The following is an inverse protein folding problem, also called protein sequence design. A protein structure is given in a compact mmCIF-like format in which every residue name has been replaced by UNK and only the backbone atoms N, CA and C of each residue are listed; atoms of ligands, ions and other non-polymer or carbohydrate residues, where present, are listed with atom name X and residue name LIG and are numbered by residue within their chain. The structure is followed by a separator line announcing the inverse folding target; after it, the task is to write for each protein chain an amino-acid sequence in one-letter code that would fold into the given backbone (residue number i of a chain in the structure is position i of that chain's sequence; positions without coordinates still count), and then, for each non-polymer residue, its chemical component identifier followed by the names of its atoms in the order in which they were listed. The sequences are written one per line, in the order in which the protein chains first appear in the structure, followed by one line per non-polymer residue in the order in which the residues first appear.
data_IF_607084021712
#
_entry.id   IF_607084021712
#
_cell.length_a   1.000
_cell.length_b   1.000
_cell.length_c   1.000
_cell.angle_alpha   90.00
_cell.angle_beta   90.00
_cell.angle_gamma   90.00
#
_symmetry.space_group_name_H-M   'P 1'
#
loop_
_entity.id
_entity.type
_entity.pdbx_description
1 polymer ?
#
# COMPACT_ATOMS: atom_id res chain seq x y z
N UNK A 1 38.49 -3.64 -55.23
CA UNK A 1 38.71 -3.73 -54.11
C UNK A 1 37.21 -2.89 -53.86
N UNK A 2 36.11 -4.00 -53.75
CA UNK A 2 34.05 -3.27 -53.82
C UNK A 2 34.11 -2.86 -51.73
N UNK A 3 34.90 -1.60 -51.14
CA UNK A 3 34.21 -1.69 -49.73
C UNK A 3 32.17 -1.05 -49.78
N UNK A 4 31.46 -2.32 -49.58
CA UNK A 4 30.13 -1.75 -49.61
C UNK A 4 29.86 -1.36 -48.18
N UNK A 5 29.80 -0.05 -48.72
CA UNK A 5 29.11 1.14 -47.37
C UNK A 5 27.93 0.57 -46.31
N UNK A 6 27.76 0.30 -45.65
CA UNK A 6 26.71 -0.26 -44.71
C UNK A 6 26.04 1.03 -44.59
N UNK A 7 24.69 1.47 -45.37
CA UNK A 7 23.93 2.94 -45.35
C UNK A 7 23.07 2.50 -43.69
N UNK A 8 23.50 3.27 -43.38
CA UNK A 8 22.96 3.42 -42.16
C UNK A 8 21.68 3.90 -41.93
N UNK A 9 20.40 3.18 -42.37
CA UNK A 9 19.27 3.09 -42.37
C UNK A 9 18.93 3.58 -41.02
N UNK A 10 18.82 5.07 -40.86
CA UNK A 10 18.19 5.43 -39.53
C UNK A 10 16.66 5.00 -39.68
N UNK A 11 16.36 4.27 -38.38
CA UNK A 11 15.37 3.55 -37.87
C UNK A 11 14.16 4.85 -37.22
N UNK A 12 13.36 4.79 -37.98
CA UNK A 12 12.54 6.13 -37.22
C UNK A 12 11.84 5.67 -36.46
N UNK A 13 11.74 6.40 -34.83
CA UNK A 13 10.94 5.96 -33.86
C UNK A 13 9.64 5.46 -34.34
N UNK A 14 8.62 5.82 -35.00
CA UNK A 14 7.64 5.51 -35.59
C UNK A 14 7.33 4.17 -36.47
N UNK A 15 8.53 3.54 -36.49
CA UNK A 15 8.67 2.22 -37.29
C UNK A 15 8.89 1.37 -35.89
N UNK A 16 8.96 1.94 -35.09
CA UNK A 16 9.47 1.09 -33.98
C UNK A 16 8.65 0.68 -33.06
N UNK A 17 7.97 2.08 -32.95
CA UNK A 17 6.60 1.94 -32.27
C UNK A 17 5.21 1.44 -32.89
N UNK A 18 5.20 0.94 -34.31
CA UNK A 18 4.30 0.11 -34.95
C UNK A 18 4.92 -1.22 -34.86
N UNK A 19 6.03 -1.67 -35.17
CA UNK A 19 6.31 -2.83 -35.11
C UNK A 19 6.24 -3.17 -33.87
N UNK A 20 6.59 -2.22 -32.34
CA UNK A 20 5.89 -3.40 -31.18
C UNK A 20 4.70 -2.80 -30.77
N UNK A 21 3.44 -2.25 -31.07
CA UNK A 21 2.10 -2.01 -31.44
C UNK A 21 1.96 -3.51 -31.97
N UNK A 22 2.37 -3.83 -33.01
CA UNK A 22 1.94 -4.76 -33.50
C UNK A 22 2.58 -5.82 -33.31
N UNK A 23 3.35 -6.19 -32.40
CA UNK A 23 3.58 -7.15 -31.25
C UNK A 23 3.02 -7.71 -30.23
N UNK A 24 2.34 -6.51 -29.54
CA UNK A 24 1.66 -6.05 -28.48
C UNK A 24 0.21 -6.96 -28.84
N UNK A 25 -0.68 -7.11 -29.81
CA UNK A 25 -1.98 -7.47 -29.97
C UNK A 25 -1.88 -8.47 -30.47
N UNK A 26 -0.60 -9.12 -31.26
CA UNK A 26 -0.67 -10.25 -31.89
C UNK A 26 -0.95 -11.68 -30.70
N UNK A 27 -1.01 -11.16 -29.86
CA UNK A 27 -0.48 -12.16 -28.47
C UNK A 27 -1.77 -12.38 -27.76
N UNK A 28 -2.96 -11.63 -28.14
CA UNK A 28 -4.12 -11.98 -27.49
C UNK A 28 -4.61 -13.46 -27.59
N UNK A 29 -4.51 -14.07 -28.54
CA UNK A 29 -4.81 -15.15 -28.55
C UNK A 29 -4.11 -16.82 -27.48
N UNK A 30 -2.78 -16.25 -27.87
CA UNK A 30 -1.74 -16.77 -27.24
C UNK A 30 -1.43 -16.49 -25.79
N UNK A 31 -1.90 -15.52 -24.82
CA UNK A 31 -2.05 -15.40 -23.56
C UNK A 31 -3.56 -16.01 -23.03
N UNK A 32 -4.13 -16.08 -23.66
CA UNK A 32 -5.55 -16.82 -23.18
C UNK A 32 -5.51 -18.36 -23.13
N UNK A 33 -4.30 -18.91 -24.26
CA UNK A 33 -3.75 -20.13 -24.31
C UNK A 33 -2.91 -20.18 -22.78
N UNK A 34 -2.12 -19.24 -22.64
CA UNK A 34 -1.06 -19.44 -21.66
C UNK A 34 -1.84 -19.60 -20.01
N UNK A 35 -2.80 -18.76 -19.98
CA UNK A 35 -3.37 -18.83 -18.80
C UNK A 35 -4.16 -20.06 -18.88
N UNK A 36 -5.03 -20.81 -19.23
CA UNK A 36 -5.71 -21.64 -19.25
C UNK A 36 -5.16 -22.64 -20.64
N UNK A 37 -4.66 -23.80 -20.81
CA UNK A 37 -4.77 -24.73 -22.39
C UNK A 37 -6.16 -26.08 -21.89
N UNK A 38 -7.40 -25.64 -22.57
CA UNK A 38 -8.12 -26.59 -22.50
C UNK A 38 -7.93 -27.90 -23.10
N UNK A 39 -6.65 -27.76 -23.70
CA UNK A 39 -6.29 -29.38 -23.95
C UNK A 39 -5.50 -30.03 -23.10
N UNK A 40 -5.11 -29.76 -22.16
CA UNK A 40 -4.00 -30.28 -21.31
C UNK A 40 -4.55 -29.82 -19.76
N UNK A 41 -5.16 -28.97 -19.52
CA UNK A 41 -6.38 -28.76 -18.42
C UNK A 41 -4.83 -27.82 -17.13
N UNK A 42 -3.80 -27.14 -17.87
CA UNK A 42 -2.69 -26.79 -17.28
C UNK A 42 -3.18 -25.24 -17.10
N UNK A 43 -2.85 -24.98 -15.70
CA UNK A 43 -3.15 -23.32 -15.69
C UNK A 43 -1.34 -22.97 -15.13
N UNK A 44 -1.20 -21.35 -16.24
CA UNK A 44 0.43 -21.31 -16.23
C UNK A 44 1.67 -22.27 -16.69
N UNK A 45 1.02 -23.21 -17.61
CA UNK A 45 1.97 -24.19 -17.51
C UNK A 45 2.35 -25.53 -16.94
N UNK A 46 1.31 -25.81 -15.80
CA UNK A 46 1.56 -26.27 -14.78
C UNK A 46 0.48 -27.03 -14.90
N UNK A 47 0.56 -28.61 -14.65
CA UNK A 47 -0.93 -28.91 -14.12
C UNK A 47 -1.64 -28.65 -13.14
N UNK A 48 -2.88 -28.45 -13.05
CA UNK A 48 -4.24 -27.47 -11.99
C UNK A 48 -3.96 -28.66 -10.86
N UNK A 49 -3.78 -29.89 -10.81
CA UNK A 49 -4.03 -30.78 -9.44
C UNK A 49 -2.88 -30.59 -8.58
N UNK A 50 -1.35 -30.10 -9.55
CA UNK A 50 -0.23 -29.16 -8.73
C UNK A 50 -0.76 -28.13 -8.15
N UNK A 51 -1.15 -26.83 -8.50
CA UNK A 51 -1.32 -25.79 -8.45
C UNK A 51 -2.74 -25.94 -7.23
N UNK A 52 -3.43 -27.04 -6.79
CA UNK A 52 -4.75 -27.40 -6.20
C UNK A 52 -4.07 -27.83 -4.72
N UNK A 53 -3.40 -28.36 -4.77
CA UNK A 53 -2.26 -29.31 -4.02
C UNK A 53 -1.62 -27.84 -2.83
N UNK A 54 -0.78 -27.08 -3.88
CA UNK A 54 -0.45 -25.70 -3.56
C UNK A 54 -0.78 -25.27 -2.69
N UNK A 55 -2.09 -24.64 -2.84
CA UNK A 55 -3.10 -23.79 -2.87
C UNK A 55 -3.51 -24.33 -1.66
N UNK A 56 -3.84 -25.29 -1.59
CA UNK A 56 -4.47 -25.91 0.10
C UNK A 56 -3.48 -26.35 0.85
N UNK A 57 -2.21 -26.47 0.53
CA UNK A 57 -1.04 -26.34 1.37
C UNK A 57 -0.91 -25.13 1.91
N UNK A 58 -0.47 -24.03 1.40
CA UNK A 58 -0.20 -22.71 1.71
C UNK A 58 -1.78 -21.71 2.39
N UNK A 59 -2.48 -22.18 2.12
CA UNK A 59 -4.13 -21.94 2.90
C UNK A 59 -4.13 -22.40 4.13
N UNK A 60 -4.11 -23.63 4.66
CA UNK A 60 -3.92 -24.46 5.89
C UNK A 60 -2.71 -24.27 6.86
N UNK A 61 -1.56 -23.96 6.22
CA UNK A 61 -0.29 -22.67 6.71
C UNK A 61 -0.69 -21.39 7.71
N UNK A 62 -1.55 -20.23 6.13
CA UNK A 62 -1.50 -19.48 6.49
C UNK A 62 -2.93 -19.34 7.60
N UNK A 63 -3.81 -20.08 7.92
CA UNK A 63 -4.73 -20.02 8.47
C UNK A 63 -3.94 -20.44 10.49
N UNK A 64 -3.43 -21.76 9.72
CA UNK A 64 -2.55 -21.81 11.71
C UNK A 64 -1.60 -20.44 11.95
N UNK A 65 -0.61 -20.01 11.17
CA UNK A 65 -0.23 -18.77 11.61
C UNK A 65 -1.17 -17.72 11.93
N UNK A 66 -2.03 -17.63 11.17
CA UNK A 66 -3.17 -16.12 11.43
C UNK A 66 -3.77 -16.96 12.93
N UNK A 67 -4.22 -17.91 13.05
CA UNK A 67 -4.61 -18.54 14.09
C UNK A 67 -3.18 -18.25 15.71
N UNK A 68 -2.22 -18.62 15.57
CA UNK A 68 -1.36 -18.29 16.18
C UNK A 68 -1.27 -17.05 16.63
N UNK A 69 -1.03 -15.82 15.50
CA UNK A 69 -1.09 -14.48 15.78
C UNK A 69 -2.17 -13.73 16.81
N UNK A 70 -3.21 -14.47 16.51
CA UNK A 70 -4.39 -14.31 16.89
C UNK A 70 -4.39 -14.52 18.36
N UNK A 71 -3.82 -15.44 18.51
CA UNK A 71 -3.40 -15.95 19.77
C UNK A 71 -2.69 -15.48 21.03
N UNK A 72 -1.67 -15.26 20.30
CA UNK A 72 -0.27 -14.35 20.78
C UNK A 72 -0.95 -12.62 20.96
N UNK A 73 -1.80 -11.90 20.03
CA UNK A 73 -2.40 -11.08 20.54
C UNK A 73 -3.72 -11.36 21.91
N UNK A 74 -4.39 -11.97 21.86
CA UNK A 74 -5.03 -12.21 22.68
C UNK A 74 -4.44 -12.55 24.26
N UNK A 75 -3.54 -13.40 24.14
CA UNK A 75 -2.44 -13.34 25.42
C UNK A 75 -2.41 -12.09 25.78
N UNK A 76 -1.52 -11.55 24.72
CA UNK A 76 -0.71 -10.07 25.48
C UNK A 76 -1.79 -9.22 25.41
N UNK A 77 -3.31 -8.87 24.94
CA UNK A 77 -4.70 -8.26 25.95
C UNK A 77 -4.88 -8.80 27.21
N UNK A 78 -4.43 -9.70 27.77
CA UNK A 78 -4.94 -10.56 28.78
C UNK A 78 -3.92 -9.95 29.83
N UNK A 79 -2.11 -9.59 29.28
CA UNK A 79 -1.46 -9.02 30.12
C UNK A 79 -1.80 -7.46 30.31
N UNK A 80 -2.80 -7.25 29.64
CA UNK A 80 -3.09 -5.34 29.76
C UNK A 80 -3.52 -4.95 30.74
N UNK A 81 -3.28 -3.97 31.65
CA UNK A 81 -4.31 -3.84 33.06
C UNK A 81 -5.36 -2.99 32.42
N UNK A 82 -6.95 -3.52 32.68
CA UNK A 82 -7.98 -2.79 31.92
C UNK A 82 -8.22 -1.64 32.24
N UNK A 83 -7.73 -1.06 33.53
CA UNK A 83 -8.25 0.05 34.64
C UNK A 83 -7.38 1.16 34.27
N UNK A 84 -5.86 0.86 33.95
CA UNK A 84 -5.25 2.28 33.89
C UNK A 84 -3.49 2.02 32.79
N UNK A 85 -3.31 2.26 31.64
CA UNK A 85 -2.16 2.37 31.05
C UNK A 85 -1.11 1.88 31.83
N UNK A 86 -0.35 0.99 31.08
CA UNK A 86 0.86 0.17 31.86
C UNK A 86 2.00 1.52 31.58
N UNK A 87 1.90 2.11 31.23
CA UNK A 87 3.15 3.58 30.86
C UNK A 87 2.45 4.55 31.16
N UNK A 88 2.66 5.43 32.58
CA UNK A 88 2.04 6.50 32.68
C UNK A 88 3.30 7.48 33.56
N UNK A 89 2.95 8.96 33.48
CA UNK A 89 4.05 9.81 33.97
C UNK A 89 5.53 9.24 33.52
N UNK A 90 6.66 9.00 34.41
CA UNK A 90 8.04 9.47 33.66
C UNK A 90 8.33 8.23 33.00
N UNK A 91 7.31 7.22 32.89
CA UNK A 91 7.62 6.32 32.43
C UNK A 91 6.98 5.70 31.14
N UNK A 92 6.26 6.91 30.61
CA UNK A 92 5.59 7.51 29.51
C UNK A 92 6.72 8.45 28.49
N UNK A 93 6.38 8.43 27.14
CA UNK A 93 7.24 9.00 25.96
C UNK A 93 6.83 10.34 26.32
N UNK A 94 5.60 10.75 26.56
CA UNK A 94 4.99 12.36 27.38
C UNK A 94 5.65 12.68 27.96
N UNK A 95 6.87 12.27 28.33
CA UNK A 95 7.61 12.42 29.88
C UNK A 95 9.05 13.89 29.43
N UNK A 96 8.61 15.30 29.49
CA UNK A 96 9.86 16.23 29.91
C UNK A 96 10.87 16.14 30.82
N UNK A 97 11.93 16.45 30.59
CA UNK A 97 13.06 16.55 31.58
C UNK A 97 12.73 17.26 32.79
N UNK A 98 12.15 18.34 32.56
CA UNK A 98 11.96 19.29 33.87
C UNK A 98 10.58 18.70 34.58
N UNK A 99 9.78 18.13 33.83
CA UNK A 99 7.64 17.60 34.39
C UNK A 99 7.60 16.15 33.87
N UNK A 100 7.62 15.67 34.75
CA UNK A 100 6.65 14.04 34.29
C UNK A 100 5.62 13.84 34.01
N UNK A 101 4.76 15.18 34.38
CA UNK A 101 3.34 15.26 34.12
C UNK A 101 2.97 16.01 33.30
N UNK A 102 3.33 16.68 31.68
CA UNK A 102 3.15 17.27 31.00
C UNK A 102 2.15 17.32 30.20
N UNK A 103 0.40 17.74 30.75
CA UNK A 103 -0.65 17.88 29.73
C UNK A 103 -0.38 18.75 28.62
N UNK A 104 -0.80 18.23 27.24
CA UNK A 104 -0.99 18.97 26.25
C UNK A 104 -2.03 19.73 26.52
N UNK A 105 -2.11 21.04 26.36
CA UNK A 105 -3.54 22.09 26.12
C UNK A 105 -3.91 22.09 24.94
N UNK A 106 -5.60 21.74 24.49
CA UNK A 106 -6.18 21.96 23.50
C UNK A 106 -6.75 23.34 23.52
N UNK A 107 -6.97 24.03 22.66
CA UNK A 107 -8.15 24.79 22.86
C UNK A 107 -9.05 24.76 21.57
N UNK A 108 -10.79 24.88 22.06
CA UNK A 108 -11.60 25.09 20.81
C UNK A 108 -12.24 26.22 20.60
N UNK A 109 -12.72 27.12 19.91
CA UNK A 109 -12.77 26.47 18.52
C UNK A 109 -11.69 26.19 17.24
N UNK A 110 -11.83 25.23 16.51
CA UNK A 110 -10.85 24.86 15.96
C UNK A 110 -11.14 25.52 14.23
N UNK A 111 -10.31 26.59 14.02
CA UNK A 111 -10.51 27.29 12.98
C UNK A 111 -9.88 26.06 11.64
N UNK A 112 -10.32 26.36 10.51
CA UNK A 112 -10.53 25.49 9.43
C UNK A 112 -8.80 26.64 8.64
N UNK A 113 -7.39 26.19 8.99
CA UNK A 113 -6.72 27.01 8.48
C UNK A 113 -5.91 27.14 7.47
N UNK A 114 -6.26 28.06 6.52
CA UNK A 114 -5.47 27.76 5.10
C UNK A 114 -4.16 28.18 5.48
N UNK A 115 -2.93 28.00 4.89
CA UNK A 115 -1.90 27.71 4.22
C UNK A 115 -0.88 29.26 4.70
N UNK A 116 -1.83 30.29 4.62
CA UNK A 116 -1.62 31.49 4.66
C UNK A 116 -1.80 31.86 6.50
N UNK A 117 -2.56 31.54 7.03
CA UNK A 117 -3.23 32.04 8.31
C UNK A 117 -1.81 31.10 9.55
N UNK A 118 -1.76 31.89 10.30
CA UNK A 118 -1.20 31.46 11.60
C UNK A 118 -2.15 30.48 12.15
N UNK A 119 -1.18 29.52 12.83
CA UNK A 119 -2.36 27.96 13.31
C UNK A 119 -2.66 28.78 14.39
N UNK A 120 -2.56 29.85 15.07
CA UNK A 120 -3.08 29.83 16.70
C UNK A 120 -3.74 30.95 17.22
N UNK A 121 -3.80 31.63 16.12
CA UNK A 121 -4.49 33.18 16.07
C UNK A 121 -5.68 33.38 14.95
N UNK A 122 -6.80 33.25 15.75
CA UNK A 122 -8.31 33.58 15.36
C UNK A 122 -8.67 35.23 15.26
N UNK A 123 -8.54 35.47 13.52
CA UNK A 123 -9.02 36.54 13.76
C UNK A 123 -10.47 36.56 13.38
N UNK A 124 -11.36 37.55 14.02
CA UNK A 124 -13.04 37.77 14.03
C UNK A 124 -13.47 39.35 13.36
N UNK A 125 -14.25 39.46 11.96
CA UNK A 125 -14.36 40.52 11.82
C UNK A 125 -15.99 40.83 12.16
N UNK A 126 -16.18 41.88 13.70
CA UNK A 126 -17.57 41.80 14.23
C UNK A 126 -18.92 42.30 12.73
N UNK A 127 -18.04 42.98 11.81
CA UNK A 127 -19.08 43.03 10.38
C UNK A 127 -19.26 42.32 9.53
N UNK A 128 -18.93 41.04 9.63
CA UNK A 128 -19.45 39.94 8.67
C UNK A 128 -20.38 39.35 9.50
N UNK A 129 -21.91 39.73 8.75
CA UNK A 129 -23.49 39.08 9.19
C UNK A 129 -23.07 37.72 8.78
N UNK A 130 -22.80 37.00 8.54
CA UNK A 130 -22.51 35.05 8.45
C UNK A 130 -22.33 34.11 9.35
N UNK A 131 -23.63 34.46 10.29
CA UNK A 131 -23.51 33.01 11.28
C UNK A 131 -25.33 33.26 11.14
N UNK A 132 -25.30 32.00 11.50
CA UNK A 132 -27.07 31.75 12.02
C UNK A 132 -27.15 31.80 13.34
#
# INVERSE_FOLDING_TARGET
MQLKTKSKRRCSIGEWCRDFWSTIHKNSHSLGNFIYNKEHHELFGRDGKRWSKLAAFYFCFYVVLGGLFCLYLSIFMSFLPLNQPRYIGKDSQLTSRSNPFAPGLSFRPQVRLTLKDPLTLIWLSSSDEKYP
#
